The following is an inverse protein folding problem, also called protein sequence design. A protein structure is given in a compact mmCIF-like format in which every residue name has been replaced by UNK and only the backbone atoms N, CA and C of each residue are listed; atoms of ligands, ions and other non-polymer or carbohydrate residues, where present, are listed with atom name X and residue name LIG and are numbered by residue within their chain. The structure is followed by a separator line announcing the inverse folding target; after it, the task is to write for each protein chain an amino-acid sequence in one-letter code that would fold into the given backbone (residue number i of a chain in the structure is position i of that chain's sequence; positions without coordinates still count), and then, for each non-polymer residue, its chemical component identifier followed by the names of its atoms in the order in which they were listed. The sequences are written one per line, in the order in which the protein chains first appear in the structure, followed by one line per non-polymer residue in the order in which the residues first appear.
data_IF_935184540983
#
_entry.id   IF_935184540983
#
_cell.length_a   1.000
_cell.length_b   1.000
_cell.length_c   1.000
_cell.angle_alpha   90.00
_cell.angle_beta   90.00
_cell.angle_gamma   90.00
#
_symmetry.space_group_name_H-M   'P 1'
#
loop_
_entity.id
_entity.type
_entity.pdbx_description
1 polymer ?
#
# COMPACT_ATOMS: atom_id res chain seq x y z
N UNK A 1 97.66 10.81 15.00
CA UNK A 1 97.09 9.66 14.14
C UNK A 1 95.11 10.26 14.09
N UNK A 2 94.61 11.03 13.40
CA UNK A 2 93.78 11.95 13.65
C UNK A 2 92.64 11.33 12.44
N UNK A 3 92.02 10.13 12.78
CA UNK A 3 91.04 10.01 11.78
C UNK A 3 89.76 10.23 11.41
N UNK A 4 89.31 11.00 10.20
CA UNK A 4 88.28 11.18 9.91
C UNK A 4 87.10 10.85 9.38
N UNK A 5 85.83 11.03 9.46
CA UNK A 5 84.82 10.43 9.25
C UNK A 5 83.50 11.62 8.49
N UNK A 6 83.41 11.70 7.75
CA UNK A 6 82.23 12.68 6.93
C UNK A 6 81.10 11.29 6.39
N UNK A 7 80.20 11.35 7.32
CA UNK A 7 78.55 10.95 6.36
C UNK A 7 77.67 11.31 6.41
N UNK A 8 77.20 12.25 5.33
CA UNK A 8 75.69 12.75 5.40
C UNK A 8 74.81 12.23 5.64
N UNK A 9 73.53 13.06 6.16
CA UNK A 9 72.39 12.53 6.44
C UNK A 9 71.08 13.49 5.68
N UNK A 10 70.76 13.00 4.41
CA UNK A 10 69.32 13.32 3.67
C UNK A 10 68.83 14.93 4.70
N UNK A 11 68.20 15.98 3.62
CA UNK A 11 67.44 17.12 3.90
C UNK A 11 66.08 16.58 3.64
N UNK A 12 65.67 16.42 5.29
CA UNK A 12 64.32 16.11 4.95
C UNK A 12 63.32 17.23 4.69
N UNK A 13 62.71 17.33 3.45
CA UNK A 13 61.86 18.18 3.08
C UNK A 13 60.91 18.57 4.47
N UNK A 14 61.02 19.74 4.91
CA UNK A 14 60.01 19.78 5.61
C UNK A 14 58.83 20.45 5.26
N UNK A 15 57.85 19.47 5.55
CA UNK A 15 56.31 19.83 5.03
C UNK A 15 55.86 21.32 6.06
N UNK A 16 55.38 22.63 5.23
CA UNK A 16 55.37 23.72 5.91
C UNK A 16 54.19 23.12 7.02
N UNK A 17 53.83 23.86 8.17
CA UNK A 17 52.90 23.03 8.92
C UNK A 17 50.98 23.76 8.17
N UNK A 18 51.01 24.85 7.63
CA UNK A 18 49.59 25.45 6.47
C UNK A 18 49.50 24.04 5.65
N UNK A 19 50.49 23.39 5.09
CA UNK A 19 49.86 21.85 4.57
C UNK A 19 49.59 21.10 5.18
N UNK A 20 49.57 20.91 6.58
CA UNK A 20 49.43 19.68 7.50
C UNK A 20 47.77 20.43 7.68
N UNK A 21 47.58 21.23 8.13
CA UNK A 21 46.28 22.45 8.28
C UNK A 21 45.24 22.42 7.51
N UNK A 22 45.52 22.19 6.08
CA UNK A 22 44.98 22.09 4.93
C UNK A 22 44.06 20.75 5.08
N UNK A 23 45.21 19.67 5.41
CA UNK A 23 44.69 18.19 5.15
C UNK A 23 43.74 17.74 6.05
N UNK A 24 44.09 18.48 7.18
CA UNK A 24 42.99 18.63 8.46
C UNK A 24 41.94 18.91 8.56
N UNK A 25 41.74 20.15 7.35
CA UNK A 25 40.56 20.74 6.96
C UNK A 25 39.60 19.93 6.32
N UNK A 26 40.22 19.76 5.07
CA UNK A 26 39.96 18.67 4.29
C UNK A 26 38.80 17.37 4.88
N UNK A 27 39.77 16.68 5.98
CA UNK A 27 39.23 15.38 6.30
C UNK A 27 38.04 15.26 7.40
N UNK A 28 38.25 16.72 7.93
CA UNK A 28 37.15 17.22 9.08
C UNK A 28 35.84 17.20 8.04
N UNK A 29 35.97 18.08 7.27
CA UNK A 29 34.51 18.12 6.41
C UNK A 29 34.05 16.70 6.05
N UNK A 30 34.61 15.60 5.80
CA UNK A 30 34.71 14.37 5.04
C UNK A 30 33.26 13.46 6.39
N UNK A 31 33.25 14.02 7.75
CA UNK A 31 32.29 13.53 8.85
C UNK A 31 31.28 14.40 8.46
N UNK A 32 30.57 14.19 7.29
CA UNK A 32 29.66 14.34 6.83
C UNK A 32 28.27 13.21 7.41
N UNK A 33 27.87 13.59 8.64
CA UNK A 33 27.27 12.06 9.00
C UNK A 33 26.07 12.20 8.62
N UNK A 34 26.23 11.14 8.22
CA UNK A 34 24.89 10.36 7.19
C UNK A 34 24.08 9.75 8.13
N UNK A 35 23.49 11.11 8.33
CA UNK A 35 21.75 10.59 9.32
C UNK A 35 21.32 8.90 8.48
N UNK A 36 21.16 8.01 9.11
CA UNK A 36 20.17 6.98 8.58
C UNK A 36 18.93 7.62 8.13
N UNK A 37 18.75 7.29 6.84
CA UNK A 37 17.88 7.05 5.83
C UNK A 37 16.56 6.48 7.27
N UNK A 38 15.72 7.31 7.44
CA UNK A 38 14.51 6.60 8.12
C UNK A 38 13.70 5.99 7.32
N UNK A 39 13.53 4.50 7.36
CA UNK A 39 12.98 3.55 6.37
C UNK A 39 11.21 4.44 6.65
N UNK A 40 10.91 4.61 5.84
CA UNK A 40 9.56 5.02 5.95
C UNK A 40 8.47 3.93 6.39
N UNK A 41 7.86 4.69 7.15
CA UNK A 41 7.15 3.47 8.19
C UNK A 41 6.45 2.51 7.14
N UNK A 42 6.93 1.76 7.54
CA UNK A 42 6.49 0.00 6.91
C UNK A 42 4.02 0.46 6.93
N UNK A 43 3.71 -0.04 5.64
CA UNK A 43 2.89 0.19 5.59
C UNK A 43 2.05 -0.79 5.92
N UNK A 44 0.91 -0.11 7.24
CA UNK A 44 0.24 -1.51 8.01
C UNK A 44 -1.57 -1.04 7.50
N UNK A 45 -2.10 -2.08 7.97
CA UNK A 45 -3.74 -1.91 7.91
C UNK A 45 -4.26 -2.61 9.35
N UNK A 46 -3.60 -2.70 10.38
CA UNK A 46 -3.96 -3.41 11.76
C UNK A 46 -5.19 -3.25 12.55
N UNK A 47 -6.22 -4.33 12.73
CA UNK A 47 -6.91 -3.90 13.48
C UNK A 47 -8.53 -3.76 13.27
N UNK A 48 -9.46 -3.47 13.87
CA UNK A 48 -11.05 -3.89 13.57
C UNK A 48 -11.24 -2.10 12.63
N UNK A 49 -11.61 -2.18 11.44
CA UNK A 49 -12.25 -1.29 10.82
C UNK A 49 -13.47 -1.24 10.17
N UNK A 50 -14.00 -0.36 9.69
CA UNK A 50 -16.06 -0.55 9.34
C UNK A 50 -15.70 -0.21 8.30
N UNK A 51 -15.56 -1.19 7.61
CA UNK A 51 -15.77 -1.44 5.93
C UNK A 51 -16.76 -0.60 5.06
N UNK A 52 -17.09 0.91 4.43
CA UNK A 52 -18.41 1.56 4.21
C UNK A 52 -18.08 1.53 2.54
N UNK A 53 -19.02 0.84 2.02
CA UNK A 53 -19.34 1.27 0.70
C UNK A 53 -20.25 1.69 0.14
N UNK A 54 -20.42 3.14 -0.35
CA UNK A 54 -20.96 3.70 -0.54
C UNK A 54 -22.31 3.29 -1.81
N UNK A 55 -22.65 2.52 -1.72
CA UNK A 55 -23.36 1.71 -2.86
C UNK A 55 -25.08 3.02 -3.90
N UNK A 56 -25.33 3.82 -2.48
CA UNK A 56 -26.31 4.65 -2.91
C UNK A 56 -25.81 5.30 -3.92
N UNK A 57 -23.86 5.83 -4.21
CA UNK A 57 -23.53 6.78 -5.57
C UNK A 57 -23.34 5.95 -5.79
N UNK A 58 -23.42 5.00 -6.38
CA UNK A 58 -22.68 4.23 -6.70
C UNK A 58 -22.94 4.51 -9.20
N UNK A 59 -22.19 4.17 -9.75
CA UNK A 59 -22.04 4.62 -11.44
C UNK A 59 -21.24 3.17 -11.91
N UNK A 60 -21.69 3.52 -13.49
CA UNK A 60 -21.08 2.98 -14.23
C UNK A 60 -21.84 2.18 -15.03
N UNK A 61 -21.55 1.22 -16.13
CA UNK A 61 -22.35 1.35 -17.91
C UNK A 61 -23.54 0.11 -17.46
N UNK A 62 -23.01 -0.82 -16.18
CA UNK A 62 -24.01 -2.31 -16.21
C UNK A 62 -25.27 -1.56 -15.62
N UNK A 63 -26.17 -2.51 -15.64
CA UNK A 63 -27.71 -2.41 -15.39
C UNK A 63 -28.15 -1.94 -13.67
N UNK A 64 -26.90 -2.86 -12.91
CA UNK A 64 -26.43 -3.05 -11.39
C UNK A 64 -26.24 -1.62 -10.76
N UNK A 65 -25.33 -1.15 -11.75
CA UNK A 65 -25.17 0.91 -11.28
C UNK A 65 -26.02 1.52 -11.29
N UNK A 66 -27.29 1.09 -11.77
CA UNK A 66 -28.09 2.08 -11.81
C UNK A 66 -29.49 1.46 -10.71
N UNK A 67 -29.28 0.45 -10.18
CA UNK A 67 -30.05 -0.20 -8.82
C UNK A 67 -30.13 0.90 -7.45
N UNK A 68 -31.06 1.07 -7.47
CA UNK A 68 -30.83 2.23 -5.93
C UNK A 68 -30.53 0.67 -4.63
N UNK A 69 -29.72 1.31 -4.05
CA UNK A 69 -29.26 0.72 -2.88
C UNK A 69 -28.39 1.43 -2.11
N UNK A 70 -28.94 1.35 -0.66
CA UNK A 70 -28.53 2.17 0.90
C UNK A 70 -26.78 1.52 0.47
N UNK A 71 -26.43 3.01 1.23
CA UNK A 71 -24.75 2.19 1.34
C UNK A 71 -24.98 1.58 3.28
N UNK A 72 -23.52 0.64 2.92
CA UNK A 72 -23.85 -0.42 3.87
C UNK A 72 -22.45 -0.54 4.82
N UNK A 73 -22.27 -1.14 5.33
CA UNK A 73 -21.22 -1.12 6.20
C UNK A 73 -20.78 -2.56 7.00
N UNK A 74 -19.66 -2.85 7.61
CA UNK A 74 -19.17 -4.24 8.15
C UNK A 74 -18.01 -4.15 9.02
N UNK A 75 -17.80 -4.70 9.87
CA UNK A 75 -16.53 -4.52 11.02
C UNK A 75 -15.84 -5.79 10.20
N UNK A 76 -14.49 -5.93 9.79
CA UNK A 76 -13.40 -6.62 10.03
C UNK A 76 -11.93 -6.34 10.57
N UNK A 77 -11.42 -7.87 11.00
CA UNK A 77 -10.37 -7.49 11.31
C UNK A 77 -8.96 -7.60 10.77
N UNK A 78 -8.01 -6.94 10.32
CA UNK A 78 -6.95 -6.97 9.48
C UNK A 78 -5.72 -6.90 10.62
N UNK A 79 -4.67 -7.99 9.67
CA UNK A 79 -3.39 -8.28 10.25
C UNK A 79 -2.71 -8.23 8.80
N UNK A 80 -1.48 -7.34 9.31
CA UNK A 80 -0.51 -7.24 7.94
C UNK A 80 0.64 -7.79 8.48
N UNK A 81 0.70 -8.63 6.97
CA UNK A 81 2.31 -9.14 7.31
C UNK A 81 3.37 -8.24 6.05
N UNK A 82 4.42 -8.34 6.21
CA UNK A 82 5.56 -7.48 5.11
C UNK A 82 6.84 -8.62 5.14
N UNK A 83 7.20 -9.33 4.38
CA UNK A 83 8.15 -10.00 3.89
C UNK A 83 8.94 -9.28 2.84
N UNK A 84 10.04 -8.79 2.90
CA UNK A 84 11.33 -8.19 2.12
C UNK A 84 10.34 -6.82 1.65
N UNK A 85 9.73 -6.41 0.36
CA UNK A 85 9.24 -5.40 -0.33
C UNK A 85 7.58 -5.50 -0.65
N UNK A 86 6.96 -7.11 -0.07
CA UNK A 86 6.00 -6.96 -0.58
C UNK A 86 4.60 -6.98 1.09
N UNK A 87 4.08 -6.06 1.42
CA UNK A 87 2.83 -5.95 1.86
C UNK A 87 1.88 -6.53 1.86
N UNK A 88 0.98 -7.42 2.61
CA UNK A 88 -0.32 -8.42 2.18
C UNK A 88 -0.84 -7.93 3.92
N UNK A 89 -2.00 -7.05 3.46
CA UNK A 89 -3.00 -7.04 5.06
C UNK A 89 -4.12 -8.12 4.71
N UNK A 90 -4.46 -8.90 5.43
CA UNK A 90 -5.63 -10.01 5.46
C UNK A 90 -6.36 -9.65 6.10
N UNK A 91 -7.79 -10.22 5.25
CA UNK A 91 -8.94 -10.09 6.87
C UNK A 91 -8.36 -11.41 7.63
N UNK A 92 -8.64 -11.31 8.71
CA UNK A 92 -8.74 -12.49 9.79
C UNK A 92 -9.85 -12.24 10.60
N UNK A 93 -10.90 -11.38 10.34
CA UNK A 93 -11.90 -11.47 11.35
C UNK A 93 -13.31 -10.79 10.93
N UNK A 94 -14.77 -11.10 11.15
CA UNK A 94 -15.82 -10.44 10.16
C UNK A 94 -16.73 -11.03 9.90
N UNK A 95 -17.78 -11.07 9.59
CA UNK A 95 -18.95 -11.07 8.67
C UNK A 95 -18.52 -12.15 7.33
N UNK A 96 -18.84 -13.17 7.00
CA UNK A 96 -18.67 -14.13 5.78
C UNK A 96 -19.61 -13.81 5.07
N UNK A 97 -19.13 -13.29 3.77
CA UNK A 97 -19.85 -12.93 2.58
C UNK A 97 -21.01 -13.58 2.20
N UNK A 98 -22.20 -13.14 1.85
CA UNK A 98 -23.88 -13.56 1.57
C UNK A 98 -23.27 -14.70 0.15
N UNK A 99 -22.36 -13.99 -0.77
CA UNK A 99 -21.99 -14.46 -2.00
C UNK A 99 -20.74 -15.87 -1.76
N UNK A 100 -20.74 -16.85 -2.24
CA UNK A 100 -20.11 -17.78 -0.96
C UNK A 100 -19.59 -18.09 -2.71
N UNK A 101 -18.86 -17.37 -3.96
CA UNK A 101 -17.92 -17.33 -5.06
C UNK A 101 -17.08 -16.12 -4.70
N UNK A 102 -16.88 -15.47 -4.09
CA UNK A 102 -15.88 -14.59 -3.54
C UNK A 102 -15.07 -15.40 -2.20
N UNK A 103 -13.75 -14.99 -3.29
CA UNK A 103 -12.54 -15.56 -2.54
C UNK A 103 -12.43 -15.18 -1.25
N UNK A 104 -11.98 -16.08 -0.34
CA UNK A 104 -11.65 -16.12 1.20
C UNK A 104 -9.83 -16.56 1.58
N UNK A 105 -9.63 -16.16 2.26
CA UNK A 105 -9.97 -14.60 3.12
C UNK A 105 -9.43 -13.40 1.99
N UNK A 106 -10.37 -12.28 2.41
CA UNK A 106 -9.74 -11.30 1.26
C UNK A 106 -8.17 -10.60 1.80
N UNK A 107 -7.42 -10.41 0.97
CA UNK A 107 -6.24 -10.05 0.21
C UNK A 107 -5.95 -8.73 0.34
N UNK A 108 -5.37 -7.74 0.57
CA UNK A 108 -4.98 -6.73 0.13
C UNK A 108 -3.33 -6.23 0.02
N UNK A 109 -2.39 -6.31 -1.36
CA UNK A 109 -1.40 -6.17 -1.33
C UNK A 109 -1.12 -4.30 -1.17
N UNK A 110 0.12 -3.99 -0.84
CA UNK A 110 0.10 -2.77 -1.01
C UNK A 110 1.24 -2.14 -2.38
N UNK A 111 0.72 -1.30 -2.71
CA UNK A 111 0.78 -1.15 -4.56
C UNK A 111 0.55 0.48 -4.20
N UNK A 112 1.79 1.43 -4.94
CA UNK A 112 2.03 2.78 -4.94
C UNK A 112 1.55 3.53 -3.82
N UNK A 113 1.36 3.46 -2.58
CA UNK A 113 0.46 4.22 -1.66
C UNK A 113 -0.40 3.99 -1.11
N UNK A 114 -1.45 2.36 -1.98
CA UNK A 114 -2.71 1.99 -1.52
C UNK A 114 -2.42 0.28 -1.66
N UNK A 115 -3.54 0.20 -0.56
CA UNK A 115 -4.02 -1.38 -0.27
C UNK A 115 -4.56 -1.90 -1.23
N UNK A 116 -4.40 -2.76 -2.24
CA UNK A 116 -5.30 -3.14 -3.54
C UNK A 116 -5.55 -4.56 -3.51
N UNK A 117 -7.41 -5.07 -3.40
CA UNK A 117 -7.83 -6.54 -3.33
C UNK A 117 -8.47 -6.22 -4.80
N UNK A 118 -7.51 -7.24 -5.65
CA UNK A 118 -8.06 -7.94 -7.06
C UNK A 118 -8.58 -9.40 -6.70
N UNK A 119 -9.98 -9.87 -7.18
CA UNK A 119 -10.55 -10.70 -7.40
C UNK A 119 -11.33 -11.00 -8.02
N UNK A 120 -12.00 -12.29 -8.73
CA UNK A 120 -12.70 -13.14 -8.99
C UNK A 120 -13.85 -13.67 -9.01
N UNK A 121 -14.58 -13.65 -8.85
CA UNK A 121 -16.25 -14.20 -8.26
C UNK A 121 -17.66 -13.85 -9.38
N UNK A 122 -18.82 -14.24 -9.26
CA UNK A 122 -19.91 -14.55 -9.74
C UNK A 122 -20.58 -13.64 -9.14
N UNK A 123 -20.98 -12.46 -10.44
CA UNK A 123 -21.83 -11.59 -9.94
C UNK A 123 -23.14 -12.12 -9.92
N UNK A 124 -24.25 -11.65 -8.76
CA UNK A 124 -25.28 -11.99 -8.92
C UNK A 124 -26.06 -10.94 -9.66
N UNK A 125 -26.69 -11.24 -10.58
CA UNK A 125 -27.57 -9.91 -11.69
C UNK A 125 -29.10 -10.09 -11.18
N UNK A 126 -29.40 -9.14 -10.28
CA UNK A 126 -30.80 -8.40 -9.85
C UNK A 126 -31.27 -7.58 -11.57
N UNK A 127 -32.02 -8.56 -11.90
CA UNK A 127 -33.08 -7.72 -12.82
C UNK A 127 -34.35 -6.82 -13.19
N UNK A 128 -34.49 -7.02 -11.80
CA UNK A 128 -36.19 -7.00 -11.18
C UNK A 128 -37.04 -7.87 -10.81
N UNK A 129 -38.20 -7.53 -10.03
CA UNK A 129 -39.12 -8.66 -9.00
C UNK A 129 -39.72 -9.47 -10.32
N UNK A 130 -39.60 -10.66 -9.88
CA UNK A 130 -40.33 -11.54 -10.76
C UNK A 130 -39.40 -12.06 -12.00
N UNK A 131 -37.94 -11.78 -11.79
CA UNK A 131 -37.14 -12.17 -12.77
C UNK A 131 -36.07 -12.92 -12.07
N UNK A 132 -35.96 -14.34 -12.67
CA UNK A 132 -34.88 -15.02 -12.08
C UNK A 132 -33.42 -14.50 -11.76
N UNK A 133 -32.46 -14.80 -10.94
CA UNK A 133 -31.27 -14.19 -10.61
C UNK A 133 -30.13 -14.81 -11.72
N UNK A 134 -29.72 -14.48 -12.59
CA UNK A 134 -28.30 -14.97 -13.09
C UNK A 134 -27.05 -14.58 -12.66
N UNK A 135 -26.11 -15.84 -12.39
CA UNK A 135 -24.64 -16.12 -12.29
C UNK A 135 -24.15 -15.23 -13.43
N UNK A 136 -22.97 -14.14 -13.25
CA UNK A 136 -22.09 -13.82 -14.21
C UNK A 136 -20.51 -13.67 -13.47
N UNK A 137 -19.64 -14.10 -14.52
CA UNK A 137 -18.54 -13.72 -13.93
C UNK A 137 -17.93 -12.33 -13.52
N UNK A 138 -17.61 -11.92 -12.86
CA UNK A 138 -17.12 -10.99 -12.45
C UNK A 138 -15.62 -10.70 -12.35
N UNK A 139 -15.28 -9.51 -12.46
CA UNK A 139 -13.90 -8.90 -11.96
C UNK A 139 -13.89 -7.49 -11.26
N UNK A 140 -13.26 -7.74 -9.68
CA UNK A 140 -13.55 -6.86 -9.19
C UNK A 140 -11.82 -6.03 -8.45
N UNK A 141 -11.68 -4.90 -7.94
CA UNK A 141 -10.57 -4.22 -7.94
C UNK A 141 -10.98 -2.95 -6.36
N UNK A 142 -10.96 -3.71 -5.77
CA UNK A 142 -10.71 -2.11 -4.51
C UNK A 142 -9.42 -1.47 -4.09
N UNK A 143 -9.61 -0.76 -4.17
CA UNK A 143 -8.12 0.49 -3.94
C UNK A 143 -8.84 0.91 -2.29
N UNK A 144 -7.45 1.27 -1.58
CA UNK A 144 -7.74 2.14 -0.08
C UNK A 144 -6.49 2.46 0.07
N UNK A 145 -6.88 4.18 0.17
CA UNK A 145 -5.80 4.91 0.11
C UNK A 145 -5.60 4.94 2.06
N UNK A 146 -3.97 5.25 2.99
CA UNK A 146 -4.46 5.64 3.96
C UNK A 146 -4.61 7.36 3.78
N UNK A 147 -5.20 7.71 5.31
CA UNK A 147 -5.54 9.19 5.09
C UNK A 147 -4.81 9.12 6.79
N UNK A 148 -4.75 10.62 6.83
CA UNK A 148 -3.93 11.11 7.98
C UNK A 148 -4.40 11.57 9.43
N UNK A 149 -6.19 10.91 9.52
CA UNK A 149 -6.96 10.74 10.19
C UNK A 149 -6.82 9.07 11.04
N UNK A 150 -5.98 7.88 10.26
CA UNK A 150 -6.24 6.61 10.30
C UNK A 150 -7.71 6.26 9.24
N UNK A 151 -8.26 6.86 8.91
CA UNK A 151 -9.01 6.19 7.96
C UNK A 151 -8.35 5.93 6.64
N UNK A 152 -9.29 4.60 5.90
CA UNK A 152 -8.83 5.00 4.23
C UNK A 152 -10.03 4.90 3.71
N UNK A 153 -9.23 5.89 2.19
CA UNK A 153 -10.58 6.09 1.56
C UNK A 153 -10.26 5.58 -0.34
N UNK A 154 -11.30 5.32 -0.70
CA UNK A 154 -10.80 4.59 -2.63
C UNK A 154 -11.72 4.49 -2.93
N UNK A 155 -11.98 3.34 -4.10
CA UNK A 155 -12.97 2.92 -4.98
C UNK A 155 -12.80 1.20 -4.88
N UNK A 156 -14.05 0.79 -5.29
CA UNK A 156 -13.86 -0.57 -5.79
C UNK A 156 -15.09 -0.49 -7.04
N UNK A 157 -14.20 -1.12 -7.76
CA UNK A 157 -14.63 -1.09 -9.39
C UNK A 157 -15.05 -2.79 -9.63
N UNK A 158 -15.85 -3.53 -9.95
CA UNK A 158 -16.33 -4.45 -10.61
C UNK A 158 -16.90 -4.57 -12.31
N UNK A 159 -16.04 -5.32 -13.04
CA UNK A 159 -16.39 -5.70 -14.36
C UNK A 159 -17.05 -6.93 -14.61
N UNK A 160 -18.12 -6.77 -14.82
CA UNK A 160 -19.13 -7.91 -15.08
C UNK A 160 -19.16 -8.26 -16.75
N UNK A 161 -19.02 -9.91 -16.74
CA UNK A 161 -18.55 -10.29 -18.11
C UNK A 161 -20.04 -11.02 -18.75
N UNK A 162 -20.45 -10.08 -19.77
CA UNK A 162 -21.75 -11.13 -19.98
C UNK A 162 -23.57 -10.81 -19.45
N UNK A 163 -24.00 -11.09 -20.39
CA UNK A 163 -25.29 -11.08 -19.83
C UNK A 163 -26.13 -9.95 -19.18
N UNK A 164 -27.40 -9.74 -18.85
CA UNK A 164 -27.94 -8.68 -18.84
C UNK A 164 -27.21 -7.46 -17.99
N UNK A 165 -26.56 -8.02 -16.82
CA UNK A 165 -25.75 -7.20 -16.19
C UNK A 165 -24.12 -6.86 -16.86
N UNK A 166 -24.34 -7.07 -18.05
CA UNK A 166 -22.73 -6.51 -18.62
C UNK A 166 -22.41 -5.08 -18.13
N UNK A 167 -21.25 -5.14 -18.04
CA UNK A 167 -20.44 -3.64 -18.25
C UNK A 167 -19.95 -3.55 -16.59
N UNK A 168 -20.39 -2.13 -16.58
CA UNK A 168 -19.00 -1.67 -15.17
C UNK A 168 -20.11 -0.85 -14.06
N UNK A 169 -19.55 -1.32 -12.50
CA UNK A 169 -20.10 -0.67 -11.38
C UNK A 169 -18.96 -0.27 -10.58
N UNK A 170 -18.98 1.13 -9.91
CA UNK A 170 -18.26 1.76 -9.35
C UNK A 170 -18.56 2.64 -8.61
N UNK A 171 -18.01 2.48 -7.31
CA UNK A 171 -18.18 2.84 -5.92
C UNK A 171 -17.11 3.60 -5.23
N UNK A 172 -17.84 4.70 -4.57
CA UNK A 172 -16.68 5.09 -3.17
C UNK A 172 -16.37 3.86 -2.27
N UNK A 173 -15.27 3.92 -1.48
CA UNK A 173 -15.23 2.76 -0.17
C UNK A 173 -14.66 3.68 0.79
N UNK A 174 -14.87 3.42 1.71
CA UNK A 174 -14.01 4.02 3.07
C UNK A 174 -13.57 2.40 3.92
N UNK A 175 -12.80 2.91 4.96
CA UNK A 175 -12.28 2.34 5.95
C UNK A 175 -11.80 3.26 6.99
N UNK A 176 -13.08 2.51 8.10
CA UNK A 176 -12.70 3.60 9.67
C UNK A 176 -12.58 3.17 10.76
N UNK A 177 -11.08 3.27 11.43
CA UNK A 177 -11.39 2.37 12.59
C UNK A 177 -12.15 2.43 13.46
N UNK A 178 -12.78 1.12 14.16
CA UNK A 178 -13.35 1.36 15.32
C UNK A 178 -12.36 0.88 16.66
N UNK A 179 -12.68 1.46 17.76
CA UNK A 179 -12.10 1.27 18.60
C UNK A 179 -12.44 0.46 19.68
#
# INVERSE_FOLDING_TARGET
MRASRSTGRRNARVVPASVLALILALAAGLLASVAPADAAPRPTWDGVYSLKRFAASKTGTSLAARQREPDFSDDYTFDTDCVRSRCVATVVGGPKPANPTLPQPPRYTWQNGSWVHRYSWQWDCWQGVGVPKVWRPARSVATYKPQSDGSLKGVWRTTIYGGPCRGTVVMNVAAYPVR
#
